data_IF_692236758661
#
_entry.id   IF_692236758661
#
_cell.length_a   1.000
_cell.length_b   1.000
_cell.length_c   1.000
_cell.angle_alpha   90.00
_cell.angle_beta   90.00
_cell.angle_gamma   90.00
#
_symmetry.space_group_name_H-M   'P 1'
#
loop_
_entity.id
_entity.type
_entity.pdbx_description
1 polymer ?
#
# COMPACT_ATOMS: atom_id res chain seq x y z
N UNK A 1 -3.87 10.12 14.01
CA UNK A 1 -3.45 8.48 14.22
C UNK A 1 -2.64 8.29 13.08
N UNK A 2 -1.55 7.81 12.88
CA UNK A 2 -0.66 7.81 11.85
C UNK A 2 -0.22 5.88 11.28
N UNK A 3 -0.33 6.11 10.34
CA UNK A 3 -0.28 4.98 9.48
C UNK A 3 1.18 4.66 8.19
N UNK A 4 1.84 3.96 8.30
CA UNK A 4 2.30 3.46 6.96
C UNK A 4 1.50 3.49 5.93
N UNK A 5 1.46 4.34 4.64
CA UNK A 5 0.63 4.10 3.57
C UNK A 5 1.10 3.56 2.74
N UNK A 6 0.83 2.38 1.86
CA UNK A 6 1.44 1.91 0.92
C UNK A 6 0.13 2.23 -0.41
N UNK A 7 0.83 3.25 -1.59
CA UNK A 7 0.49 3.62 -2.37
C UNK A 7 -0.23 2.84 -3.52
N UNK A 8 0.28 1.89 -3.82
CA UNK A 8 1.00 0.90 -4.70
C UNK A 8 1.71 1.41 -5.77
N UNK A 9 1.10 0.74 -7.17
CA UNK A 9 1.59 1.82 -8.65
C UNK A 9 0.86 2.39 -9.00
N UNK A 10 -1.10 2.34 -8.28
CA UNK A 10 -2.04 3.76 -9.64
C UNK A 10 -1.85 4.78 -9.11
N UNK A 11 -2.00 4.59 -7.91
CA UNK A 11 -1.80 6.19 -6.65
C UNK A 11 -0.46 6.62 -7.77
N UNK A 12 0.46 6.42 -7.78
CA UNK A 12 1.60 6.53 -8.54
C UNK A 12 1.63 7.80 -10.03
N UNK A 13 0.72 6.34 -10.66
CA UNK A 13 1.00 6.55 -12.00
C UNK A 13 -0.86 6.63 -12.93
N UNK A 14 -1.74 6.13 -12.97
CA UNK A 14 -2.84 5.87 -13.46
C UNK A 14 -3.44 7.37 -12.83
N UNK A 15 -3.86 7.08 -10.98
CA UNK A 15 -4.38 7.51 -11.07
C UNK A 15 -4.17 8.84 -9.68
N UNK A 16 -3.31 9.63 -9.95
CA UNK A 16 -3.44 10.48 -9.52
C UNK A 16 -3.85 11.24 -8.20
N UNK A 17 -4.71 11.68 -9.26
CA UNK A 17 -6.04 12.35 -8.02
C UNK A 17 -6.41 11.61 -6.52
N UNK A 18 -6.40 10.46 -6.94
CA UNK A 18 -6.64 9.33 -5.49
C UNK A 18 -5.51 9.67 -4.24
N UNK A 19 -4.74 10.32 -4.72
CA UNK A 19 -3.66 10.61 -3.76
C UNK A 19 -4.04 12.06 -3.42
N UNK A 20 -4.60 13.24 -3.75
CA UNK A 20 -5.25 14.23 -3.46
C UNK A 20 -6.43 13.94 -2.74
N UNK A 21 -7.25 12.96 -2.99
CA UNK A 21 -8.50 12.79 -2.48
C UNK A 21 -8.52 12.58 -0.98
N UNK A 22 -7.39 11.29 -0.70
CA UNK A 22 -7.10 10.34 0.21
C UNK A 22 -6.52 11.74 1.39
N UNK A 23 -5.73 12.45 1.21
CA UNK A 23 -5.12 13.34 1.76
C UNK A 23 -6.26 14.44 2.41
N UNK A 24 -7.16 14.85 1.77
CA UNK A 24 -8.40 15.69 2.05
C UNK A 24 -8.98 14.91 2.81
N UNK A 25 -8.96 14.00 2.78
CA UNK A 25 -9.99 12.87 3.60
C UNK A 25 -9.53 12.63 4.93
N UNK A 26 -7.97 12.54 4.67
CA UNK A 26 -7.16 12.50 5.96
C UNK A 26 -7.01 13.34 7.29
N UNK A 27 -7.15 14.53 6.42
CA UNK A 27 -6.86 16.00 7.34
C UNK A 27 -8.38 16.02 8.12
N UNK A 28 -9.47 15.70 7.34
CA UNK A 28 -10.57 15.97 8.00
C UNK A 28 -11.09 14.74 9.15
N UNK A 29 -9.97 13.69 9.13
CA UNK A 29 -10.51 12.55 9.94
C UNK A 29 -9.07 12.92 11.15
N UNK A 30 -7.85 13.59 10.95
CA UNK A 30 -7.30 13.53 11.95
C UNK A 30 -5.78 12.25 11.60
N UNK A 31 -5.58 12.05 10.29
CA UNK A 31 -4.76 11.43 9.79
C UNK A 31 -3.90 11.34 9.19
N UNK A 32 -2.50 11.05 9.70
CA UNK A 32 -1.01 11.08 8.93
C UNK A 32 -0.43 9.80 8.39
N UNK A 33 -0.04 9.98 7.31
CA UNK A 33 0.69 9.02 6.35
C UNK A 33 2.33 9.37 6.23
N UNK A 34 2.75 7.78 5.88
CA UNK A 34 4.53 7.76 6.22
C UNK A 34 4.57 6.70 4.92
N UNK A 35 4.68 7.66 4.08
CA UNK A 35 4.30 6.60 2.84
C UNK A 35 5.85 5.28 2.85
N UNK A 36 5.38 4.28 1.90
CA UNK A 36 6.51 3.24 1.70
C UNK A 36 6.96 3.28 0.36
N UNK A 37 7.99 4.49 0.52
CA UNK A 37 8.52 4.10 -0.87
C UNK A 37 9.02 3.26 -1.99
N UNK A 38 9.60 2.75 -0.82
CA UNK A 38 10.46 1.29 -0.92
C UNK A 38 9.88 0.34 -1.16
N UNK A 39 8.51 0.06 -1.24
CA UNK A 39 7.68 -1.13 -1.42
C UNK A 39 7.75 -1.05 -2.71
N UNK A 40 7.90 -2.85 -3.33
CA UNK A 40 7.18 -3.50 -4.70
C UNK A 40 5.62 -3.03 -4.59
N UNK A 41 5.34 -3.57 -6.35
CA UNK A 41 3.83 -3.82 -6.69
C UNK A 41 3.25 -4.48 -5.99
N UNK A 42 2.35 -5.04 -5.32
CA UNK A 42 1.55 -6.00 -4.80
C UNK A 42 0.96 -7.26 -5.99
N UNK A 43 1.38 -6.84 -7.22
CA UNK A 43 1.39 -8.36 -8.35
C UNK A 43 0.09 -8.10 -8.82
N UNK A 44 -1.21 -7.25 -8.21
CA UNK A 44 -2.36 -7.59 -8.85
C UNK A 44 -2.99 -8.95 -9.12
N UNK A 45 -2.61 -10.04 -8.32
CA UNK A 45 -3.44 -11.29 -8.74
C UNK A 45 -2.39 -12.03 -9.80
N UNK A 46 -1.85 -11.20 -10.94
CA UNK A 46 -0.98 -11.80 -12.16
C UNK A 46 0.25 -13.02 -10.85
N UNK A 47 0.74 -12.16 -10.27
CA UNK A 47 2.01 -12.64 -9.43
C UNK A 47 1.42 -14.20 -9.23
N UNK A 48 0.44 -13.65 -8.13
CA UNK A 48 0.01 -15.31 -7.37
C UNK A 48 -0.44 -16.16 -8.24
N UNK A 49 -1.08 -15.98 -9.51
CA UNK A 49 -1.49 -16.68 -10.63
C UNK A 49 0.10 -17.68 -11.06
N UNK A 50 0.73 -16.92 -11.31
CA UNK A 50 2.47 -17.58 -11.52
C UNK A 50 3.09 -18.18 -10.40
N UNK A 51 2.94 -17.40 -9.21
CA UNK A 51 3.79 -18.05 -8.17
C UNK A 51 3.32 -17.52 -7.09
N UNK A 52 2.30 -18.36 -6.49
CA UNK A 52 2.07 -18.11 -4.79
C UNK A 52 2.85 -17.34 -3.87
N UNK A 53 3.90 -18.32 -3.63
CA UNK A 53 5.48 -18.25 -2.85
C UNK A 53 6.01 -16.85 -2.77
N UNK A 54 6.10 -16.13 -4.64
CA UNK A 54 6.33 -14.95 -5.02
C UNK A 54 5.32 -13.94 -4.79
N UNK A 55 4.53 -13.90 -4.45
CA UNK A 55 3.34 -12.91 -4.63
C UNK A 55 3.46 -13.15 -2.57
N UNK A 56 3.34 -13.76 -2.09
CA UNK A 56 3.31 -13.99 -0.84
C UNK A 56 4.72 -12.84 0.18
N UNK A 57 6.14 -13.61 -0.62
CA UNK A 57 7.02 -12.99 -0.02
C UNK A 57 7.45 -11.58 -0.40
N UNK A 58 6.93 -11.18 -1.81
CA UNK A 58 6.85 -9.21 -2.20
C UNK A 58 6.07 -8.69 -0.96
N UNK A 59 4.58 -9.53 -0.61
CA UNK A 59 3.73 -8.76 0.20
C UNK A 59 4.16 -8.91 1.47
N UNK A 60 5.03 -9.77 2.32
CA UNK A 60 5.28 -9.67 3.59
C UNK A 60 6.30 -8.59 3.46
N UNK A 61 7.40 -8.58 2.46
CA UNK A 61 8.13 -7.41 2.64
C UNK A 61 7.37 -6.27 2.66
N UNK A 62 6.20 -5.75 2.10
CA UNK A 62 6.08 -4.58 2.25
C UNK A 62 5.69 -4.47 3.81
N UNK A 63 4.71 -5.73 4.19
CA UNK A 63 4.61 -5.70 5.89
C UNK A 63 5.92 -5.02 6.82
N UNK A 64 6.98 -5.93 6.13
CA UNK A 64 7.79 -5.58 7.14
C UNK A 64 8.54 -4.26 7.15
N UNK A 65 8.69 -3.32 6.06
CA UNK A 65 8.58 -2.07 5.71
C UNK A 65 7.81 -1.47 6.97
N UNK A 66 6.56 -1.57 7.11
CA UNK A 66 5.84 -0.98 7.90
C UNK A 66 5.87 -1.13 8.97
N UNK A 67 6.01 -2.63 9.47
CA UNK A 67 6.65 -3.20 10.66
C UNK A 67 7.98 -2.46 11.12
N UNK A 68 9.03 -2.10 10.40
CA UNK A 68 10.33 -1.99 10.70
C UNK A 68 9.85 -0.12 11.35
N UNK A 69 8.88 0.51 10.94
CA UNK A 69 8.64 1.80 11.61
C UNK A 69 7.63 1.64 12.55
N UNK A 70 7.01 0.60 13.31
CA UNK A 70 6.12 0.53 14.10
C UNK A 70 4.66 1.25 13.75
N UNK A 71 4.38 1.02 12.90
CA UNK A 71 3.13 1.69 11.73
C UNK A 71 2.70 0.82 10.89
N UNK A 72 0.76 0.67 11.50
CA UNK A 72 -0.09 -0.21 11.12
C UNK A 72 0.10 0.18 9.45
N UNK A 73 -0.04 -0.84 8.55
CA UNK A 73 0.00 -0.35 7.31
C UNK A 73 -1.42 -0.02 6.69
N UNK A 74 -1.99 0.72 5.89
CA UNK A 74 -2.65 1.15 5.14
C UNK A 74 -2.52 1.26 3.88
N UNK A 75 -3.84 1.18 2.86
CA UNK A 75 -3.53 1.12 1.10
C UNK A 75 -5.50 2.13 1.22
N UNK A 76 -4.79 2.91 0.08
CA UNK A 76 -5.80 3.34 -0.81
C UNK A 76 -6.41 2.77 -1.95
N UNK A 77 -5.90 1.72 -2.69
CA UNK A 77 -6.26 1.06 -3.86
C UNK A 77 -6.67 -0.10 -3.23
N UNK A 78 -7.44 -0.42 -3.97
CA UNK A 78 -8.58 -1.75 -3.66
C UNK A 78 -7.70 -3.36 -4.36
N UNK A 79 -7.18 -3.20 -5.11
CA UNK A 79 -6.41 -4.18 -5.87
C UNK A 79 -5.79 -4.40 -4.83
N UNK A 80 -4.71 -3.37 -4.21
CA UNK A 80 -3.65 -4.00 -3.35
C UNK A 80 -4.28 -4.05 -2.08
N UNK A 81 -5.21 -3.40 -1.31
CA UNK A 81 -5.96 -4.12 -0.60
C UNK A 81 -6.19 -6.17 -0.58
N UNK A 82 -6.92 -6.12 -1.51
CA UNK A 82 -7.32 -7.88 -2.36
C UNK A 82 -5.93 -8.45 -2.45
N UNK A 83 -5.11 -8.15 -2.86
CA UNK A 83 -3.77 -8.60 -2.76
C UNK A 83 -2.59 -8.60 -1.41
N UNK A 84 -2.64 -7.79 -0.44
CA UNK A 84 -2.28 -7.81 0.55
C UNK A 84 -2.35 -8.70 1.87
N UNK A 85 -2.34 -9.93 1.45
CA UNK A 85 -3.01 -10.94 2.41
C UNK A 85 -1.61 -11.84 3.04
#
# INVERSE_FOLDING_TARGET
>A
MKFALFTGCVAQGATRELMVSTQKAAEGLGIDFVELKSAACCGAGVLSEKSPLLADAINARTFAIAEKKGLDLITICSTCQGNLK
#
